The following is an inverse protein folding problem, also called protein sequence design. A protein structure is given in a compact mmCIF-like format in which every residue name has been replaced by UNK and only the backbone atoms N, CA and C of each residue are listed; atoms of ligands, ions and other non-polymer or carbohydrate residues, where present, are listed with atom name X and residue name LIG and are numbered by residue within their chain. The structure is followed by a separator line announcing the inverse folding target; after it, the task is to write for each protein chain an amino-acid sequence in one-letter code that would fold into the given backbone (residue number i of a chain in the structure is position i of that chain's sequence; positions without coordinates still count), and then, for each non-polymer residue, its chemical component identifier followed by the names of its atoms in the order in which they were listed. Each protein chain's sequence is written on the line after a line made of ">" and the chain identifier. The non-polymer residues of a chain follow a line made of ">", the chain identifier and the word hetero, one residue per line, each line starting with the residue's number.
data_IF_736152316329
#
_entry.id   IF_736152316329
#
_cell.length_a   1.000
_cell.length_b   1.000
_cell.length_c   1.000
_cell.angle_alpha   90.00
_cell.angle_beta   90.00
_cell.angle_gamma   90.00
#
_symmetry.space_group_name_H-M   'P 1'
#
loop_
_entity.id
_entity.type
_entity.pdbx_description
1 polymer ?
#
# COMPACT_ATOMS: atom_id res chain seq x y z
N UNK A 1 -20.86 -18.54 0.52
CA UNK A 1 -19.71 -19.18 0.42
C UNK A 1 -18.61 -18.01 -0.12
N UNK A 2 -17.89 -17.57 0.44
CA UNK A 2 -16.53 -16.89 0.04
C UNK A 2 -15.56 -17.29 -0.14
N UNK A 3 -14.96 -17.23 -1.34
CA UNK A 3 -13.99 -18.13 -1.85
C UNK A 3 -12.61 -16.46 -2.15
N UNK A 4 -11.40 -16.78 -2.02
CA UNK A 4 -10.21 -15.64 -2.04
C UNK A 4 -9.61 -16.44 -3.14
N UNK A 5 -9.04 -15.88 -4.18
CA UNK A 5 -8.16 -16.11 -5.19
C UNK A 5 -6.82 -15.41 -5.53
N UNK A 6 -5.74 -15.35 -4.14
CA UNK A 6 -4.78 -14.47 -4.08
C UNK A 6 -3.85 -14.74 -5.34
N UNK A 7 -3.07 -13.51 -5.67
CA UNK A 7 -1.84 -13.68 -6.40
C UNK A 7 -2.35 -13.95 -8.09
N UNK A 8 -3.13 -14.29 -8.59
CA UNK A 8 -3.85 -15.31 -9.52
C UNK A 8 -2.99 -14.71 -10.55
N UNK A 9 -2.66 -13.47 -11.09
CA UNK A 9 -1.69 -13.50 -12.31
C UNK A 9 0.23 -14.08 -12.17
N UNK A 10 0.42 -14.34 -11.18
CA UNK A 10 1.54 -15.42 -11.15
C UNK A 10 1.40 -16.86 -11.87
N UNK A 11 0.01 -17.32 -12.09
CA UNK A 11 -0.20 -18.31 -13.25
C UNK A 11 -0.50 -18.64 -14.40
N UNK A 12 -0.65 -17.12 -14.58
CA UNK A 12 -1.31 -16.51 -16.17
C UNK A 12 0.30 -15.46 -16.63
N UNK A 13 0.76 -16.63 -17.43
CA UNK A 13 1.83 -16.31 -18.47
C UNK A 13 1.51 -15.87 -19.87
N UNK A 14 0.56 -16.05 -20.83
CA UNK A 14 0.08 -15.90 -21.86
C UNK A 14 -1.32 -15.10 -21.66
N UNK A 15 -1.48 -14.36 -23.04
CA UNK A 15 -3.05 -14.44 -23.08
C UNK A 15 -3.86 -14.83 -23.41
N UNK A 16 -3.47 -16.19 -23.65
CA UNK A 16 -4.07 -17.54 -23.53
C UNK A 16 -4.75 -17.93 -22.24
N UNK A 17 -3.76 -17.92 -21.18
CA UNK A 17 -4.39 -18.03 -19.96
C UNK A 17 -4.91 -17.30 -19.24
N UNK A 18 -4.51 -15.87 -19.65
CA UNK A 18 -5.53 -15.09 -18.85
C UNK A 18 -7.37 -15.25 -19.33
N UNK A 19 -7.16 -15.71 -20.95
CA UNK A 19 -8.37 -16.05 -21.05
C UNK A 19 -9.39 -17.07 -20.86
N UNK A 20 -8.56 -17.78 -20.45
CA UNK A 20 -8.88 -19.24 -20.17
C UNK A 20 -9.45 -19.31 -18.43
N UNK A 21 -8.59 -18.61 -17.86
CA UNK A 21 -9.13 -18.13 -16.24
C UNK A 21 -10.40 -17.20 -16.50
N UNK A 22 -10.50 -16.04 -17.21
CA UNK A 22 -11.69 -15.59 -17.34
C UNK A 22 -12.86 -16.16 -17.68
N UNK A 23 -12.92 -17.32 -18.48
CA UNK A 23 -13.82 -18.35 -18.19
C UNK A 23 -14.13 -19.35 -17.68
N UNK A 24 -12.98 -19.89 -16.96
CA UNK A 24 -13.60 -20.35 -15.82
C UNK A 24 -13.85 -19.68 -14.61
N UNK A 25 -13.32 -18.60 -13.82
CA UNK A 25 -14.36 -17.80 -12.99
C UNK A 25 -16.18 -17.68 -13.51
N UNK A 26 -16.09 -17.11 -14.74
CA UNK A 26 -17.32 -16.72 -15.76
C UNK A 26 -18.15 -18.23 -15.33
N UNK A 27 -17.70 -19.28 -15.96
CA UNK A 27 -18.94 -20.32 -15.40
C UNK A 27 -18.78 -20.84 -14.33
N UNK A 28 -17.92 -20.50 -13.17
CA UNK A 28 -17.92 -20.49 -11.58
C UNK A 28 -19.42 -19.84 -11.47
N UNK A 29 -19.39 -18.56 -11.50
CA UNK A 29 -19.86 -17.57 -11.26
C UNK A 29 -21.81 -18.18 -11.37
N UNK A 30 -21.24 -18.01 -13.09
CA UNK A 30 -22.74 -18.54 -13.30
C UNK A 30 -23.56 -19.57 -13.08
N UNK A 31 -22.63 -20.85 -12.53
CA UNK A 31 -23.70 -21.72 -12.32
C UNK A 31 -23.37 -21.96 -10.43
N UNK A 32 -22.69 -21.52 -9.48
CA UNK A 32 -23.15 -21.17 -8.31
C UNK A 32 -23.42 -19.15 -7.68
N UNK A 33 -24.37 -19.10 -7.70
CA UNK A 33 -25.02 -17.59 -7.33
C UNK A 33 -24.80 -17.34 -6.13
N UNK A 34 -24.65 -18.10 -4.88
CA UNK A 34 -24.24 -17.93 -3.62
C UNK A 34 -23.05 -17.48 -3.20
N UNK A 35 -22.23 -17.86 -4.54
CA UNK A 35 -20.53 -17.85 -4.46
C UNK A 35 -20.41 -16.02 -4.14
N UNK A 36 -19.25 -15.78 -3.66
CA UNK A 36 -18.43 -14.32 -3.52
C UNK A 36 -17.35 -15.04 -3.33
N UNK A 37 -16.76 -14.45 -4.78
CA UNK A 37 -15.50 -14.30 -5.01
C UNK A 37 -14.54 -13.36 -5.28
N UNK A 38 -13.40 -12.91 -4.46
CA UNK A 38 -12.19 -11.94 -4.28
C UNK A 38 -10.97 -12.94 -5.02
N UNK A 39 -10.75 -12.02 -6.33
CA UNK A 39 -9.65 -12.18 -6.87
C UNK A 39 -8.42 -11.14 -7.04
N UNK A 40 -6.91 -11.17 -6.41
CA UNK A 40 -6.06 -10.90 -6.67
C UNK A 40 -5.03 -10.67 -7.58
N UNK A 41 -5.08 -9.40 -7.96
CA UNK A 41 -3.73 -9.85 -9.03
C UNK A 41 -2.57 -8.29 -8.84
N UNK A 42 -1.73 -8.20 -9.68
CA UNK A 42 -1.41 -7.50 -9.88
C UNK A 42 -1.40 -6.41 -11.05
N UNK A 43 -1.97 -7.37 -12.29
CA UNK A 43 -2.78 -6.71 -13.60
C UNK A 43 -4.00 -7.01 -13.60
N UNK A 44 -4.76 -6.05 -14.28
CA UNK A 44 -6.08 -7.10 -14.49
C UNK A 44 -6.63 -7.94 -15.34
N UNK A 45 -6.35 -9.80 -15.00
CA UNK A 45 -7.09 -10.43 -15.11
C UNK A 45 -8.29 -11.22 -15.86
N UNK A 46 -9.03 -10.48 -15.08
CA UNK A 46 -10.55 -10.59 -15.28
C UNK A 46 -10.94 -9.70 -16.10
N UNK A 47 -12.38 -10.37 -17.28
CA UNK A 47 -12.56 -9.91 -18.12
C UNK A 47 -14.13 -8.53 -17.62
N UNK A 48 -15.12 -7.38 -18.18
CA UNK A 48 -15.18 -6.95 -18.19
C UNK A 48 -17.07 -7.83 -18.20
N UNK A 49 -17.04 -9.09 -18.56
CA UNK A 49 -18.10 -10.41 -18.26
C UNK A 49 -17.92 -10.37 -16.53
N UNK A 50 -17.36 -9.72 -15.47
CA UNK A 50 -17.47 -10.09 -14.22
C UNK A 50 -18.82 -8.72 -13.59
N UNK A 51 -19.16 -7.91 -14.23
CA UNK A 51 -20.07 -6.85 -14.08
C UNK A 51 -21.81 -7.79 -14.57
N UNK A 52 -21.29 -8.23 -15.12
CA UNK A 52 -23.08 -9.10 -15.38
C UNK A 52 -22.45 -10.19 -14.15
N UNK A 53 -21.98 -10.44 -13.26
CA UNK A 53 -22.21 -11.03 -12.18
C UNK A 53 -22.28 -10.21 -10.62
N UNK A 54 -22.64 -8.63 -10.97
CA UNK A 54 -22.10 -7.79 -9.88
C UNK A 54 -20.78 -7.66 -9.61
N UNK A 55 -19.61 -8.32 -10.20
CA UNK A 55 -18.43 -8.12 -10.16
C UNK A 55 -17.70 -6.95 -10.35
N UNK A 56 -17.15 -6.14 -9.33
CA UNK A 56 -16.61 -4.72 -9.67
C UNK A 56 -14.88 -4.60 -9.45
N UNK A 57 -13.99 -3.95 -10.30
CA UNK A 57 -13.07 -3.83 -9.83
C UNK A 57 -12.19 -2.75 -8.64
N UNK A 58 -11.29 -3.46 -7.94
CA UNK A 58 -11.39 -2.14 -6.90
C UNK A 58 -9.57 -2.15 -6.99
N UNK A 59 -9.07 -1.17 -7.68
CA UNK A 59 -7.88 -0.92 -8.02
C UNK A 59 -6.92 -0.02 -6.49
N UNK A 60 -5.91 -0.97 -5.77
CA UNK A 60 -5.39 -0.56 -4.61
C UNK A 60 -4.50 1.02 -5.15
N UNK A 61 -4.70 1.75 -4.37
CA UNK A 61 -3.17 2.68 -4.61
C UNK A 61 -2.35 3.29 -3.57
N UNK A 62 -1.47 3.32 -4.26
CA UNK A 62 -0.41 4.55 -3.43
C UNK A 62 -0.47 4.77 -2.02
N UNK A 63 -0.55 4.52 -0.69
CA UNK A 63 -0.46 5.94 0.20
C UNK A 63 0.08 6.82 -0.14
N UNK A 64 -1.11 8.39 0.22
CA UNK A 64 -0.63 9.16 0.11
C UNK A 64 0.78 9.93 1.07
N UNK A 65 1.23 10.76 1.08
CA UNK A 65 2.63 11.09 1.84
C UNK A 65 2.43 10.91 3.34
N UNK A 66 0.75 11.92 3.26
CA UNK A 66 0.65 11.71 5.40
C UNK A 66 -0.06 10.52 5.53
N UNK A 67 -0.17 9.88 4.79
CA UNK A 67 -0.51 7.86 5.54
C UNK A 67 0.27 7.47 5.48
N UNK A 68 1.50 7.65 4.82
CA UNK A 68 2.63 6.98 4.82
C UNK A 68 3.63 7.56 5.83
N UNK A 69 3.53 8.83 6.33
CA UNK A 69 4.26 9.14 7.42
C UNK A 69 3.53 8.75 8.63
N UNK A 70 2.49 8.95 8.43
CA UNK A 70 1.74 8.19 9.78
C UNK A 70 2.00 6.72 10.21
N UNK A 71 1.76 6.08 9.03
CA UNK A 71 2.00 4.37 8.87
C UNK A 71 3.60 4.17 9.41
N UNK A 72 4.68 4.74 8.88
CA UNK A 72 6.22 5.13 9.21
C UNK A 72 5.97 5.36 10.78
N UNK A 73 5.43 6.28 11.51
CA UNK A 73 5.54 6.34 12.93
C UNK A 73 5.10 5.81 13.47
N UNK A 74 4.20 5.03 12.92
CA UNK A 74 3.23 3.53 13.96
C UNK A 74 4.21 2.55 14.30
N UNK A 75 5.12 2.25 13.10
CA UNK A 75 6.08 0.88 13.21
C UNK A 75 7.68 1.50 13.79
N UNK A 76 8.01 2.50 13.87
CA UNK A 76 9.00 3.10 14.68
C UNK A 76 8.88 2.91 16.08
N UNK A 77 9.56 2.26 16.61
CA UNK A 77 9.61 1.86 18.04
C UNK A 77 10.08 2.88 18.99
N UNK A 78 10.98 3.64 18.29
CA UNK A 78 11.87 5.27 19.42
C UNK A 78 10.74 6.16 18.85
N UNK A 79 10.82 6.99 20.02
CA UNK A 79 10.10 8.56 19.92
C UNK A 79 10.62 9.43 19.16
N UNK A 80 10.54 9.56 17.85
CA UNK A 80 10.23 10.71 16.76
C UNK A 80 10.44 11.74 17.09
N UNK A 81 11.23 13.03 16.76
CA UNK A 81 11.42 13.91 17.22
C UNK A 81 11.35 14.81 15.94
N UNK A 82 10.91 16.36 15.78
CA UNK A 82 11.19 17.04 14.81
C UNK A 82 12.88 17.41 14.35
N UNK A 83 13.90 17.22 15.82
CA UNK A 83 15.62 17.12 15.46
C UNK A 83 15.83 16.15 14.48
N UNK A 84 14.77 15.03 14.27
CA UNK A 84 15.34 13.72 13.85
C UNK A 84 15.29 14.16 11.97
N UNK A 85 14.24 14.69 11.93
CA UNK A 85 13.30 15.04 10.16
C UNK A 85 13.93 16.67 9.61
N UNK A 86 15.05 17.02 9.74
CA UNK A 86 15.73 18.29 9.27
C UNK A 86 15.79 18.83 8.02
N UNK A 87 15.74 17.34 6.89
CA UNK A 87 15.70 17.71 5.53
C UNK A 87 14.24 17.40 5.01
N UNK A 88 13.47 17.61 5.72
CA UNK A 88 12.27 18.06 5.30
C UNK A 88 12.32 19.50 5.27
N UNK A 89 11.61 19.91 4.13
CA UNK A 89 11.58 21.66 3.45
C UNK A 89 10.43 22.22 4.91
N UNK A 90 9.82 21.17 5.13
CA UNK A 90 8.74 21.54 6.50
C UNK A 90 9.11 21.73 7.85
N UNK A 91 10.20 21.44 8.16
CA UNK A 91 10.90 21.41 9.68
C UNK A 91 11.43 22.27 10.26
N UNK A 92 11.81 23.83 9.93
CA UNK A 92 11.51 25.07 9.91
C UNK A 92 10.37 25.53 9.92
N UNK A 93 9.20 25.79 9.59
CA UNK A 93 8.22 26.62 8.86
C UNK A 93 6.76 26.12 9.50
N UNK A 94 6.86 24.80 9.54
CA UNK A 94 5.27 24.38 10.29
C UNK A 94 5.06 23.76 11.73
N UNK A 95 4.64 24.99 12.13
CA UNK A 95 3.93 24.70 13.72
C UNK A 95 2.82 24.17 13.45
N UNK A 96 2.62 23.61 14.29
CA UNK A 96 1.13 22.84 14.45
C UNK A 96 0.63 22.25 15.95
N UNK A 97 -0.15 23.11 16.57
CA UNK A 97 -0.59 22.88 17.89
C UNK A 97 -0.55 21.28 18.25
N UNK A 98 -1.03 20.65 17.88
CA UNK A 98 -0.58 19.16 18.05
C UNK A 98 0.66 18.72 17.54
N UNK A 99 1.51 18.49 18.98
CA UNK A 99 2.69 17.90 18.38
C UNK A 99 2.84 16.71 17.59
N UNK A 100 2.22 15.43 17.49
CA UNK A 100 2.20 14.38 16.73
C UNK A 100 2.22 14.53 15.54
N UNK A 101 0.76 15.51 15.19
CA UNK A 101 0.34 16.13 13.69
C UNK A 101 1.16 16.76 13.07
N UNK A 102 2.21 17.64 13.82
CA UNK A 102 3.16 18.68 13.39
C UNK A 102 4.27 17.61 12.64
N UNK A 103 4.57 16.57 13.50
CA UNK A 103 5.71 16.09 12.98
C UNK A 103 5.20 14.69 12.43
N UNK A 104 3.86 14.65 12.14
CA UNK A 104 3.37 13.54 10.68
C UNK A 104 3.58 14.23 9.40
N UNK A 105 2.93 15.54 9.51
CA UNK A 105 3.50 16.48 8.69
C UNK A 105 4.52 17.06 8.18
N UNK A 106 5.57 17.31 8.69
CA UNK A 106 6.61 17.24 8.80
C UNK A 106 7.55 15.98 7.59
N UNK A 107 7.14 14.83 8.60
CA UNK A 107 7.54 13.53 8.48
C UNK A 107 7.23 13.34 6.94
N UNK A 108 5.78 13.96 6.48
CA UNK A 108 5.16 13.11 4.67
C UNK A 108 5.52 14.27 4.29
N UNK A 109 6.23 14.85 4.42
CA UNK A 109 7.47 16.06 3.28
C UNK A 109 9.17 15.79 3.32
N UNK A 110 9.22 14.41 3.64
CA UNK A 110 10.35 14.55 4.39
C UNK A 110 10.85 13.20 3.24
N UNK A 111 12.16 12.96 2.67
CA UNK A 111 12.69 12.56 1.34
C UNK A 111 12.41 10.98 1.35
N UNK A 112 12.81 10.35 2.81
CA UNK A 112 12.76 9.01 2.93
C UNK A 112 11.45 8.48 2.67
N UNK A 113 9.84 9.74 2.90
CA UNK A 113 8.64 8.92 3.06
C UNK A 113 8.44 9.12 1.31
N UNK A 114 8.86 10.18 0.90
CA UNK A 114 8.92 10.01 -0.56
C UNK A 114 9.77 9.22 -1.65
N UNK A 115 11.03 8.25 -0.99
CA UNK A 115 11.29 7.23 -1.76
C UNK A 115 10.37 5.83 -1.25
N UNK A 116 9.80 6.08 -0.31
CA UNK A 116 8.44 4.81 -0.34
C UNK A 116 7.49 4.37 -1.35
N UNK A 117 7.65 5.53 -2.31
CA UNK A 117 6.49 5.70 -3.22
C UNK A 117 4.70 5.24 -2.39
N UNK A 118 4.75 5.30 -1.45
CA UNK A 118 3.61 5.33 -0.53
C UNK A 118 3.33 3.36 -0.43
N UNK A 119 4.32 2.85 -0.58
CA UNK A 119 3.96 1.08 -0.79
C UNK A 119 4.39 0.64 0.99
N UNK A 120 3.28 0.45 1.47
CA UNK A 120 3.05 -0.10 3.01
C UNK A 120 4.43 -0.96 3.00
N UNK A 121 5.16 -1.68 2.50
CA UNK A 121 6.02 -3.12 2.66
C UNK A 121 7.32 -1.86 2.70
N UNK A 122 7.55 -1.33 1.45
CA UNK A 122 8.85 -0.65 1.84
C UNK A 122 8.51 0.17 2.92
N UNK A 123 7.74 1.06 3.73
CA UNK A 123 7.41 2.10 4.36
C UNK A 123 7.59 1.45 5.69
N UNK A 124 7.66 -0.01 6.13
CA UNK A 124 7.48 -0.58 6.91
C UNK A 124 8.99 -1.28 7.03
N UNK A 125 9.64 -1.79 5.58
CA UNK A 125 11.07 -1.99 5.57
C UNK A 125 11.69 -0.39 5.96
N UNK A 126 11.23 0.80 5.55
CA UNK A 126 12.14 1.98 6.03
C UNK A 126 12.00 1.84 7.96
N UNK A 127 11.02 1.88 8.19
CA UNK A 127 10.91 1.86 9.76
C UNK A 127 11.61 0.74 10.11
N UNK A 128 12.00 -0.68 9.60
CA UNK A 128 12.89 -1.77 10.55
C UNK A 128 14.24 -1.06 10.22
N UNK A 129 14.97 -0.18 9.53
CA UNK A 129 16.11 0.29 8.95
C UNK A 129 16.06 1.27 10.24
N UNK A 130 14.90 2.21 10.38
CA UNK A 130 15.04 3.29 11.45
C UNK A 130 15.00 2.80 13.01
N UNK A 131 14.40 1.74 13.06
CA UNK A 131 14.58 0.44 14.38
C UNK A 131 15.90 0.57 14.62
N UNK A 132 16.67 -0.05 13.74
CA UNK A 132 18.31 -1.26 13.54
C UNK A 132 19.35 0.25 13.84
N UNK A 133 19.28 1.54 13.64
CA UNK A 133 19.96 2.39 13.42
C UNK A 133 19.74 3.14 14.47
N UNK A 134 19.94 3.02 15.59
CA UNK A 134 19.02 3.80 16.79
C UNK A 134 19.89 5.36 17.17
N UNK A 135 21.05 5.22 16.57
CA UNK A 135 21.54 6.69 16.86
C UNK A 135 21.99 7.81 15.83
N UNK A 136 20.79 7.36 14.84
CA UNK A 136 20.84 7.82 13.22
C UNK A 136 20.05 8.61 13.08
N UNK A 137 20.09 10.00 12.59
CA UNK A 137 18.60 10.68 12.50
C UNK A 137 18.10 10.32 10.98
N UNK A 138 17.14 10.15 10.77
CA UNK A 138 16.29 9.97 9.39
C UNK A 138 17.14 10.33 8.44
N UNK A 139 17.57 11.95 8.31
CA UNK A 139 18.09 12.20 7.41
C UNK A 139 19.53 11.97 7.14
N UNK A 140 19.77 10.80 7.95
CA UNK A 140 20.74 9.90 6.70
C UNK A 140 20.76 8.62 6.68
N UNK A 141 19.44 8.07 6.26
CA UNK A 141 19.02 6.89 5.90
C UNK A 141 18.40 7.04 4.39
#
# INVERSE_FOLDING_TARGET
>A
MLVVLDECDTVLSTDADQRAFASVVHNVLTNHFALKLIVTARTTIVSDRLQTHGGSQFRLTSLSPTKSADLLRRHVTRKLSLHDVQLSPLAKTLQHSNPVENLTRVLAAHPLVARTHGVPKAIVQAAARINAATATTLDHL
#
